data_IF_095994143830
#
_entry.id   IF_095994143830
#
_cell.length_a   1.000
_cell.length_b   1.000
_cell.length_c   1.000
_cell.angle_alpha   90.00
_cell.angle_beta   90.00
_cell.angle_gamma   90.00
#
_symmetry.space_group_name_H-M   'P 1'
#
loop_
_entity.id
_entity.type
_entity.pdbx_description
1 polymer ?
#
# COMPACT_ATOMS: atom_id res chain seq x y z
N UNK A 1 -14.23 -6.68 -28.18
CA UNK A 1 -14.71 -7.82 -28.49
C UNK A 1 -13.15 -8.90 -28.03
N UNK A 2 -13.60 -9.86 -26.85
CA UNK A 2 -12.60 -10.76 -26.14
C UNK A 2 -12.54 -11.81 -27.38
N UNK A 3 -11.55 -11.94 -27.93
CA UNK A 3 -11.24 -13.37 -28.72
C UNK A 3 -10.45 -14.13 -28.15
N UNK A 4 -11.29 -15.23 -27.87
CA UNK A 4 -10.95 -16.53 -27.23
C UNK A 4 -9.76 -17.15 -27.59
N UNK A 5 -9.17 -17.15 -28.78
CA UNK A 5 -7.86 -17.36 -29.09
C UNK A 5 -6.73 -16.75 -28.22
N UNK A 6 -6.85 -15.51 -28.55
CA UNK A 6 -6.34 -14.51 -27.70
C UNK A 6 -5.79 -14.99 -26.17
N UNK A 7 -7.05 -15.03 -25.94
CA UNK A 7 -6.94 -15.70 -24.07
C UNK A 7 -6.13 -16.72 -23.82
N UNK A 8 -6.43 -18.29 -24.79
CA UNK A 8 -5.74 -19.71 -25.19
C UNK A 8 -4.44 -19.03 -25.50
N UNK A 9 -3.85 -18.37 -25.82
CA UNK A 9 -2.77 -18.15 -26.26
C UNK A 9 -1.80 -17.33 -25.36
N UNK A 10 -2.59 -16.41 -24.56
CA UNK A 10 -1.70 -15.64 -23.18
C UNK A 10 -1.54 -16.65 -22.17
N UNK A 11 -2.75 -17.47 -21.98
CA UNK A 11 -3.04 -18.36 -20.70
C UNK A 11 -1.68 -19.13 -20.79
N UNK A 12 -1.35 -19.73 -22.67
CA UNK A 12 -0.04 -20.64 -22.60
C UNK A 12 1.15 -20.13 -22.48
N UNK A 13 1.31 -18.80 -22.69
CA UNK A 13 2.60 -18.20 -22.57
C UNK A 13 2.67 -17.68 -21.27
N UNK A 14 1.76 -17.33 -20.35
CA UNK A 14 1.82 -17.06 -19.00
C UNK A 14 2.02 -18.54 -17.75
N UNK A 15 1.21 -20.02 -18.83
CA UNK A 15 1.88 -21.01 -18.23
C UNK A 15 3.12 -21.92 -18.56
N UNK A 16 3.85 -20.89 -19.02
CA UNK A 16 5.71 -21.69 -19.32
C UNK A 16 6.15 -21.64 -18.05
N UNK A 17 7.13 -22.53 -17.99
CA UNK A 17 8.30 -22.87 -16.84
C UNK A 17 8.99 -21.70 -16.40
N UNK A 18 9.89 -20.86 -17.58
CA UNK A 18 10.35 -19.70 -17.82
C UNK A 18 9.73 -18.42 -17.01
N UNK A 19 8.17 -18.33 -17.29
CA UNK A 19 7.66 -17.27 -17.57
C UNK A 19 7.04 -17.22 -15.58
N UNK A 20 6.66 -18.66 -15.39
CA UNK A 20 6.64 -18.92 -13.78
C UNK A 20 7.72 -18.38 -13.06
N UNK A 21 8.65 -19.13 -13.33
CA UNK A 21 9.71 -18.95 -12.76
C UNK A 21 10.17 -17.32 -12.51
N UNK A 22 10.06 -16.60 -13.60
CA UNK A 22 9.97 -15.00 -13.81
C UNK A 22 9.22 -14.20 -12.40
N UNK A 23 7.66 -15.04 -13.12
CA UNK A 23 6.69 -14.19 -11.92
C UNK A 23 7.41 -14.20 -10.37
N UNK A 24 7.87 -15.67 -9.94
CA UNK A 24 7.88 -16.25 -8.62
C UNK A 24 9.81 -15.48 -7.97
N UNK A 25 10.34 -15.27 -9.43
CA UNK A 25 11.83 -14.22 -8.53
C UNK A 25 11.34 -12.83 -8.46
N UNK A 26 10.32 -12.41 -9.48
CA UNK A 26 9.83 -10.72 -9.15
C UNK A 26 8.81 -11.04 -8.31
N UNK A 27 8.10 -11.53 -7.72
CA UNK A 27 7.00 -11.60 -6.66
C UNK A 27 8.51 -11.91 -5.38
N UNK A 28 9.61 -12.66 -4.88
CA UNK A 28 10.56 -12.48 -4.12
C UNK A 28 11.06 -11.54 -4.06
N UNK A 29 11.61 -10.67 -5.01
CA UNK A 29 12.70 -9.73 -5.12
C UNK A 29 11.68 -8.61 -5.01
N UNK A 30 10.47 -8.69 -5.32
CA UNK A 30 9.45 -7.19 -4.88
C UNK A 30 9.17 -7.28 -3.41
N UNK A 31 9.04 -8.72 -2.69
CA UNK A 31 8.89 -8.67 -0.94
C UNK A 31 9.96 -8.56 -0.33
N UNK A 32 11.32 -8.85 -0.96
CA UNK A 32 12.37 -8.08 -0.42
C UNK A 32 12.54 -7.04 -0.67
N UNK A 33 12.28 -5.87 -1.59
CA UNK A 33 12.66 -4.51 -1.54
C UNK A 33 11.81 -3.80 -0.91
N UNK A 34 10.45 -4.45 -0.81
CA UNK A 34 9.09 -3.15 -0.20
C UNK A 34 9.13 -3.66 1.46
N UNK A 35 9.63 -4.87 1.81
CA UNK A 35 9.96 -5.35 3.21
C UNK A 35 11.46 -4.56 3.68
N UNK A 36 12.04 -3.64 2.74
CA UNK A 36 13.04 -2.59 3.21
C UNK A 36 12.63 -1.13 3.25
N UNK A 37 12.38 -0.25 4.02
CA UNK A 37 11.92 0.79 4.61
C UNK A 37 13.12 1.85 3.61
N UNK A 38 12.56 2.78 2.88
CA UNK A 38 13.05 3.74 2.02
C UNK A 38 12.77 3.37 0.17
N UNK A 39 12.76 1.72 0.34
CA UNK A 39 12.79 0.96 -0.97
C UNK A 39 11.29 1.55 -1.73
N UNK A 40 10.36 2.11 -2.45
CA UNK A 40 9.87 2.29 -2.84
C UNK A 40 8.92 0.91 -3.98
N UNK A 41 8.35 0.77 -4.06
CA UNK A 41 7.76 -0.35 -5.60
C UNK A 41 8.39 -0.15 -6.71
N UNK A 42 8.08 1.96 -6.70
CA UNK A 42 8.72 2.31 -8.11
C UNK A 42 10.03 2.48 -8.20
N UNK A 43 10.99 2.19 -6.90
CA UNK A 43 12.44 2.18 -7.23
C UNK A 43 12.68 0.89 -7.92
N UNK A 44 11.95 -0.64 -7.26
CA UNK A 44 12.40 -1.48 -7.19
C UNK A 44 11.98 -2.52 -8.67
N UNK A 45 10.89 -1.60 -8.75
CA UNK A 45 10.82 -1.66 -10.75
C UNK A 45 11.66 -0.80 -11.73
N UNK A 46 11.61 0.36 -11.02
CA UNK A 46 13.12 1.21 -11.92
C UNK A 46 14.50 -0.03 -11.92
N UNK A 47 14.27 -0.09 -10.91
CA UNK A 47 16.22 -1.13 -10.91
C UNK A 47 15.85 -2.18 -11.94
N UNK A 48 14.93 -3.15 -11.86
CA UNK A 48 14.87 -4.27 -12.86
C UNK A 48 14.06 -3.81 -13.65
N UNK A 49 13.72 -2.94 -14.42
CA UNK A 49 13.06 -2.79 -16.07
C UNK A 49 14.43 -2.14 -17.11
N UNK A 50 15.81 -2.17 -16.33
CA UNK A 50 17.26 -2.36 -17.77
C UNK A 50 16.99 -4.06 -17.68
N UNK A 51 16.80 -5.05 -16.92
CA UNK A 51 17.46 -6.57 -17.32
C UNK A 51 16.11 -6.99 -18.07
N UNK A 52 14.73 -6.41 -17.68
CA UNK A 52 13.63 -6.60 -18.32
C UNK A 52 13.26 -6.66 -20.35
N UNK A 53 14.53 -5.60 -20.19
CA UNK A 53 14.27 -5.42 -22.21
C UNK A 53 15.29 -6.05 -22.68
N UNK A 54 15.98 -7.07 -22.04
CA UNK A 54 16.69 -8.44 -22.52
C UNK A 54 15.90 -9.81 -22.67
N UNK A 55 14.53 -9.76 -21.98
CA UNK A 55 13.87 -10.92 -21.86
C UNK A 55 12.46 -10.60 -23.30
N UNK A 56 12.41 -12.05 -23.16
CA UNK A 56 10.93 -11.69 -23.94
C UNK A 56 9.93 -10.73 -23.50
N UNK A 57 9.59 -10.43 -24.51
CA UNK A 57 8.04 -9.03 -23.92
C UNK A 57 7.26 -9.80 -23.16
N UNK A 58 6.71 -10.85 -23.01
CA UNK A 58 5.45 -11.29 -21.44
C UNK A 58 6.41 -11.76 -20.67
N UNK A 59 7.54 -12.33 -20.85
CA UNK A 59 8.14 -12.21 -19.47
C UNK A 59 8.62 -11.34 -18.84
N UNK A 60 9.31 -10.41 -19.51
CA UNK A 60 9.93 -9.23 -18.89
C UNK A 60 8.48 -8.41 -18.19
N UNK A 61 7.03 -8.30 -18.83
CA UNK A 61 5.98 -7.67 -17.91
C UNK A 61 5.70 -8.20 -16.80
N UNK A 62 5.31 -9.72 -16.91
CA UNK A 62 5.39 -10.85 -15.29
C UNK A 62 6.51 -10.81 -14.52
N UNK A 63 7.60 -10.50 -14.85
CA UNK A 63 8.29 -10.26 -13.80
C UNK A 63 8.19 -9.02 -12.99
N UNK A 64 7.86 -8.00 -14.03
CA UNK A 64 7.50 -6.89 -13.18
C UNK A 64 6.22 -6.44 -12.46
N UNK A 65 5.34 -6.77 -13.56
CA UNK A 65 3.82 -7.13 -12.18
C UNK A 65 4.59 -8.13 -10.99
N UNK A 66 5.01 -9.09 -10.81
CA UNK A 66 5.34 -9.92 -9.77
C UNK A 66 5.99 -8.83 -8.40
N UNK A 67 7.10 -7.97 -9.32
CA UNK A 67 7.93 -6.91 -8.35
C UNK A 67 6.44 -6.08 -7.71
N UNK A 68 6.01 -5.58 -8.35
CA UNK A 68 5.31 -4.63 -8.22
C UNK A 68 4.04 -5.25 -7.08
N UNK A 69 3.16 -6.29 -7.25
CA UNK A 69 2.63 -7.09 -6.36
C UNK A 69 3.59 -7.75 -4.97
N UNK A 70 4.78 -7.85 -5.12
CA UNK A 70 5.36 -8.80 -4.20
C UNK A 70 6.05 -7.39 -3.58
N UNK A 71 6.14 -5.98 -3.62
CA UNK A 71 6.55 -4.89 -3.31
C UNK A 71 5.53 -4.05 -2.03
N UNK A 72 4.30 -4.21 -2.37
CA UNK A 72 3.35 -3.73 -1.97
C UNK A 72 3.19 -4.46 -0.81
N UNK A 73 2.99 -6.21 -0.83
CA UNK A 73 2.49 -6.89 0.00
C UNK A 73 3.72 -6.99 1.09
N UNK A 74 5.24 -7.02 0.35
CA UNK A 74 6.49 -6.75 1.12
C UNK A 74 6.33 -5.25 2.44
N UNK A 75 5.58 -4.04 1.72
CA UNK A 75 5.68 -2.96 3.27
C UNK A 75 4.66 -3.35 4.49
N UNK A 76 3.67 -4.28 3.82
CA UNK A 76 2.81 -5.27 4.98
C UNK A 76 3.35 -5.28 5.80
N UNK A 77 4.72 -6.23 5.46
CA UNK A 77 4.98 -7.22 6.84
C UNK A 77 6.17 -6.17 7.91
N UNK A 78 6.82 -5.14 6.89
CA UNK A 78 7.60 -4.10 8.06
C UNK A 78 6.38 -3.49 8.60
N UNK A 79 5.35 -2.92 8.63
CA UNK A 79 4.21 -2.59 8.86
C UNK A 79 3.40 -2.92 10.21
N UNK A 80 3.62 -4.34 10.07
CA UNK A 80 2.99 -5.13 11.11
C UNK A 80 3.63 -5.41 12.33
N UNK A 81 5.11 -5.75 11.89
CA UNK A 81 5.72 -6.26 12.52
C UNK A 81 7.36 -5.21 13.47
N UNK A 82 7.30 -4.08 13.03
CA UNK A 82 8.32 -2.70 13.58
C UNK A 82 7.28 -1.51 13.23
N UNK A 83 6.04 -1.63 13.08
CA UNK A 83 5.20 -0.16 12.76
C UNK A 83 5.69 0.64 11.86
N UNK A 84 6.81 0.26 10.69
CA UNK A 84 7.16 0.82 9.64
C UNK A 84 6.80 0.52 8.15
N UNK A 85 5.98 1.63 7.85
CA UNK A 85 5.30 1.14 6.41
C UNK A 85 6.72 0.98 5.60
N UNK A 86 6.86 -0.65 4.53
CA UNK A 86 7.60 -0.16 3.69
C UNK A 86 7.31 0.19 2.36
N UNK A 87 6.27 0.65 2.14
CA UNK A 87 5.35 1.55 0.71
C UNK A 87 4.27 1.82 1.91
N UNK A 88 3.75 3.02 0.62
CA UNK A 88 2.75 4.08 1.08
C UNK A 88 1.36 3.37 1.26
N UNK A 89 1.10 2.83 0.61
CA UNK A 89 -0.16 1.67 0.87
C UNK A 89 -0.25 0.70 1.85
N UNK A 90 0.95 0.64 2.83
CA UNK A 90 0.73 -0.21 3.82
C UNK A 90 0.72 0.70 4.80
N UNK A 91 0.87 2.02 4.74
CA UNK A 91 0.64 2.94 5.89
C UNK A 91 -0.74 2.43 7.12
N UNK A 92 -1.85 2.33 6.75
CA UNK A 92 -3.04 1.99 7.30
C UNK A 92 -2.76 0.77 7.96
N UNK A 93 -2.14 -0.19 7.69
CA UNK A 93 -1.65 -1.37 8.38
C UNK A 93 -1.30 -1.51 9.40
N UNK A 94 0.16 -0.44 9.41
CA UNK A 94 0.58 0.01 10.94
C UNK A 94 -0.68 0.10 12.20
N UNK A 95 -1.72 0.88 12.10
CA UNK A 95 -2.60 1.20 13.09
C UNK A 95 -3.09 -0.07 13.78
N UNK A 96 -3.19 -1.20 13.23
CA UNK A 96 -4.00 -2.60 13.54
C UNK A 96 -3.14 -2.94 13.90
N UNK A 97 -2.36 -3.56 12.95
CA UNK A 97 -1.21 -4.91 12.77
C UNK A 97 -0.31 -4.75 13.53
N UNK A 98 0.52 -3.40 14.04
CA UNK A 98 1.52 -3.37 14.58
C UNK A 98 0.90 -3.97 15.98
N UNK A 99 -0.15 -3.10 16.76
CA UNK A 99 -0.95 -3.28 18.20
C UNK A 99 -0.96 -4.97 18.38
N UNK A 100 -1.34 -5.28 16.69
CA UNK A 100 -1.66 -6.96 17.41
C UNK A 100 -0.07 -7.56 17.24
N UNK A 101 0.93 -6.90 16.99
CA UNK A 101 2.39 -7.63 17.21
C UNK A 101 2.45 -7.41 18.68
N UNK A 102 2.28 -6.61 18.99
CA UNK A 102 2.54 -6.18 20.60
C UNK A 102 1.80 -7.00 21.44
N UNK A 103 0.64 -7.30 21.01
CA UNK A 103 0.09 -8.89 21.80
C UNK A 103 0.22 -10.18 21.30
N UNK A 104 1.59 -9.91 20.60
CA UNK A 104 1.97 -11.35 20.48
C UNK A 104 1.15 -12.06 19.41
N UNK A 105 0.33 -11.42 18.50
CA UNK A 105 -0.19 -12.01 17.89
C UNK A 105 -0.28 -11.85 15.97
N UNK A 106 1.10 -11.64 15.70
CA UNK A 106 2.06 -11.49 14.59
C UNK A 106 1.95 -12.49 13.56
N UNK A 107 1.86 -13.64 14.04
CA UNK A 107 1.66 -14.62 12.52
C UNK A 107 0.29 -14.59 12.14
N UNK A 108 -0.60 -13.85 12.78
CA UNK A 108 -2.19 -13.70 12.83
C UNK A 108 -1.88 -12.71 12.15
N UNK A 109 -1.57 -11.28 12.19
CA UNK A 109 -1.94 -10.12 11.68
C UNK A 109 -1.02 -10.53 10.47
N UNK A 110 -0.17 -11.19 9.83
CA UNK A 110 0.77 -11.87 9.02
C UNK A 110 -0.54 -12.32 8.06
N UNK A 111 -0.77 -13.50 8.49
CA UNK A 111 -1.81 -14.30 7.74
C UNK A 111 -2.66 -13.80 7.23
N UNK A 112 -3.78 -12.81 7.99
CA UNK A 112 -4.92 -12.14 7.68
C UNK A 112 -4.72 -11.10 6.18
N UNK A 113 -3.49 -10.46 6.87
CA UNK A 113 -2.95 -9.63 5.49
C UNK A 113 -2.97 -9.92 4.14
N UNK A 114 -2.04 -11.22 4.16
CA UNK A 114 -2.01 -12.27 3.19
C UNK A 114 -3.31 -13.04 2.40
N UNK A 115 -4.29 -13.47 3.22
CA UNK A 115 -5.22 -13.88 2.88
C UNK A 115 -6.54 -12.56 2.02
N UNK A 116 -5.93 -10.95 2.76
CA UNK A 116 -7.01 -10.49 2.49
C UNK A 116 -6.31 -9.86 1.01
N UNK A 117 -5.34 -9.58 0.98
CA UNK A 117 -4.28 -9.33 -0.66
C UNK A 117 -4.36 -10.29 -1.65
N UNK A 118 -4.26 -11.90 -1.14
CA UNK A 118 -4.77 -12.60 -2.07
C UNK A 118 -5.83 -12.64 -2.35
N UNK A 119 -6.68 -12.64 -1.87
CA UNK A 119 -8.36 -12.65 -2.63
C UNK A 119 -8.67 -10.92 -3.15
N UNK A 120 -8.23 -9.98 -2.69
CA UNK A 120 -8.38 -8.84 -3.46
C UNK A 120 -7.59 -8.48 -4.60
N UNK A 121 -6.23 -8.84 -4.61
CA UNK A 121 -5.71 -9.35 -5.68
C UNK A 121 -6.54 -10.20 -6.77
N UNK A 122 -7.30 -10.90 -6.99
CA UNK A 122 -7.93 -11.93 -7.37
C UNK A 122 -8.83 -11.43 -8.35
N UNK A 123 -9.75 -11.02 -7.07
CA UNK A 123 -10.82 -10.10 -7.74
C UNK A 123 -11.00 -8.93 -8.55
N UNK A 124 -9.64 -8.19 -8.02
CA UNK A 124 -9.22 -7.22 -8.97
C UNK A 124 -9.13 -7.51 -10.59
N UNK A 125 -8.44 -8.30 -10.30
CA UNK A 125 -8.01 -8.82 -11.73
C UNK A 125 -9.24 -9.62 -12.74
N UNK A 126 -9.94 -10.46 -12.12
CA UNK A 126 -11.24 -10.52 -12.87
C UNK A 126 -12.27 -9.62 -13.20
N UNK A 127 -12.32 -8.87 -12.28
CA UNK A 127 -12.72 -7.27 -12.53
C UNK A 127 -11.98 -6.79 -13.61
N UNK A 128 -10.97 -6.37 -13.41
CA UNK A 128 -10.20 -5.77 -14.41
C UNK A 128 -10.20 -6.83 -16.16
N UNK A 129 -10.02 -8.02 -16.40
CA UNK A 129 -10.29 -8.55 -17.32
C UNK A 129 -11.35 -8.54 -17.68
N UNK A 130 -13.12 -8.05 -17.32
CA UNK A 130 -14.30 -7.86 -17.98
C UNK A 130 -14.02 -5.99 -17.89
N UNK A 131 -13.87 -5.73 -17.20
CA UNK A 131 -13.45 -3.98 -17.63
C UNK A 131 -12.46 -3.03 -18.14
N UNK A 132 -11.49 -3.76 -18.48
CA UNK A 132 -10.31 -2.81 -18.88
C UNK A 132 -10.90 -2.65 -20.55
N UNK A 133 -11.39 -2.83 -21.64
CA UNK A 133 -11.81 -1.91 -22.60
C UNK A 133 -12.71 -0.61 -22.24
N UNK A 134 -13.49 -0.96 -21.15
CA UNK A 134 -14.59 0.78 -20.64
C UNK A 134 -13.59 1.63 -19.93
N UNK A 135 -12.52 0.47 -18.98
CA UNK A 135 -11.83 1.62 -18.56
C UNK A 135 -10.88 2.55 -18.96
N UNK A 136 -10.20 2.04 -19.81
CA UNK A 136 -9.26 2.55 -20.94
C UNK A 136 -9.91 4.04 -21.66
N UNK A 137 -11.19 3.96 -22.22
CA UNK A 137 -12.03 4.92 -23.17
C UNK A 137 -12.63 5.98 -21.66
N UNK A 138 -12.68 5.33 -20.56
CA UNK A 138 -13.08 6.60 -19.43
C UNK A 138 -11.67 7.28 -19.35
N UNK A 139 -9.98 6.28 -18.61
CA UNK A 139 -9.46 7.00 -18.56
C UNK A 139 -9.14 8.17 -19.10
N UNK A 140 -8.87 8.24 -20.67
CA UNK A 140 -8.47 8.98 -21.33
C UNK A 140 -9.47 10.49 -21.15
N UNK A 141 -10.62 10.53 -20.75
CA UNK A 141 -11.43 11.53 -20.45
C UNK A 141 -11.08 12.58 -19.30
N UNK A 142 -10.26 11.83 -18.36
CA UNK A 142 -9.64 12.57 -16.94
C UNK A 142 -8.64 13.67 -17.05
N UNK A 143 -8.97 14.65 -17.18
CA UNK A 143 -8.11 15.72 -16.77
C UNK A 143 -7.90 16.65 -15.42
N UNK A 144 -7.56 18.11 -15.67
CA UNK A 144 -7.06 18.22 -14.25
C UNK A 144 -8.18 18.52 -13.29
N UNK A 145 -9.31 19.08 -13.44
CA UNK A 145 -10.32 19.17 -12.82
C UNK A 145 -10.98 17.78 -12.07
N UNK A 146 -10.82 16.79 -12.95
CA UNK A 146 -10.86 15.17 -12.21
C UNK A 146 -10.02 14.94 -11.40
N UNK A 147 -8.86 15.27 -11.49
CA UNK A 147 -7.64 15.14 -10.52
C UNK A 147 -7.77 15.81 -9.18
N UNK A 148 -8.06 16.81 -9.46
CA UNK A 148 -8.31 18.04 -8.37
C UNK A 148 -9.71 17.33 -7.30
N UNK A 149 -10.60 17.78 -8.06
CA UNK A 149 -11.42 16.46 -7.39
C UNK A 149 -11.31 15.40 -6.32
N UNK A 150 -10.76 14.75 -7.09
CA UNK A 150 -10.30 13.32 -6.19
C UNK A 150 -9.12 13.84 -5.33
N UNK A 151 -8.27 14.83 -5.64
CA UNK A 151 -7.34 15.16 -4.00
C UNK A 151 -8.08 15.74 -2.95
N UNK A 152 -9.21 16.65 -2.80
CA UNK A 152 -10.15 16.78 -2.40
C UNK A 152 -10.88 16.07 -1.80
N UNK A 153 -11.53 14.54 -2.33
CA UNK A 153 -11.97 13.69 -1.50
C UNK A 153 -11.09 12.78 -1.02
N UNK A 154 -9.61 12.59 -1.24
CA UNK A 154 -8.86 11.74 -0.15
C UNK A 154 -8.42 13.16 1.06
N UNK A 155 -8.50 14.08 0.43
CA UNK A 155 -8.06 15.02 1.57
C UNK A 155 -9.42 14.73 2.91
N UNK A 156 -10.55 14.92 2.03
CA UNK A 156 -11.70 15.22 3.11
C UNK A 156 -11.75 13.50 3.89
N UNK A 157 -10.95 12.75 3.93
CA UNK A 157 -11.00 11.02 4.31
C UNK A 157 -10.30 11.50 5.75
N UNK A 158 -9.48 12.66 5.57
CA UNK A 158 -8.82 13.00 7.32
C UNK A 158 -9.88 12.89 8.28
N UNK A 159 -10.97 13.48 7.65
CA UNK A 159 -12.12 14.02 8.53
C UNK A 159 -12.49 12.80 9.51
N UNK A 160 -12.58 12.19 8.73
CA UNK A 160 -13.47 10.51 9.16
C UNK A 160 -12.75 9.77 10.25
N UNK A 161 -10.87 9.96 9.76
CA UNK A 161 -10.32 9.23 11.18
C UNK A 161 -9.88 10.13 12.08
N UNK A 162 -9.83 11.00 11.93
CA UNK A 162 -9.52 12.49 13.04
C UNK A 162 -10.66 12.58 13.78
N UNK A 163 -11.59 11.41 13.87
CA UNK A 163 -12.85 11.44 14.57
C UNK A 163 -12.84 11.81 15.87
N UNK A 164 -11.97 11.37 16.99
CA UNK A 164 -11.60 11.17 18.07
C UNK A 164 -10.71 13.22 18.25
N UNK A 165 -10.34 14.19 17.60
CA UNK A 165 -10.39 15.31 17.69
C UNK A 165 -9.61 15.79 16.12
N UNK A 166 -10.76 16.12 15.82
CA UNK A 166 -10.96 16.98 14.18
C UNK A 166 -9.49 18.13 14.07
N UNK A 167 -9.67 18.89 15.06
CA UNK A 167 -8.78 19.85 15.23
C UNK A 167 -6.96 19.65 15.00
N UNK A 168 -6.65 18.27 15.36
CA UNK A 168 -5.54 17.88 15.49
C UNK A 168 -5.50 16.99 14.22
N UNK A 169 -6.84 16.77 13.20
CA UNK A 169 -6.45 15.88 12.37
C UNK A 169 -6.20 16.88 11.37
N UNK A 170 -7.26 18.23 10.99
CA UNK A 170 -6.60 19.21 10.49
C UNK A 170 -5.60 19.84 10.28
N UNK A 171 -4.68 19.68 11.34
CA UNK A 171 -3.88 20.56 11.63
C UNK A 171 -2.30 20.04 11.04
N UNK A 172 -2.55 18.33 10.86
CA UNK A 172 -1.90 17.53 10.48
C UNK A 172 -1.71 17.65 9.20
N UNK A 173 -3.04 17.30 8.46
CA UNK A 173 -3.60 17.64 7.38
C UNK A 173 -2.87 19.24 6.54
N UNK A 174 -2.87 20.54 6.66
CA UNK A 174 -2.04 21.32 6.58
C UNK A 174 -0.93 21.38 7.13
N UNK A 175 -0.36 20.70 7.50
CA UNK A 175 1.37 20.49 7.72
C UNK A 175 1.99 19.46 6.43
N UNK A 176 0.80 18.09 6.37
CA UNK A 176 1.17 17.74 5.25
C UNK A 176 1.06 18.37 4.01
N UNK A 177 0.37 19.09 3.58
CA UNK A 177 0.41 19.91 2.57
C UNK A 177 0.99 21.05 2.19
N UNK A 178 1.48 21.66 3.56
CA UNK A 178 2.93 22.57 3.19
C UNK A 178 4.27 21.64 3.19
N UNK A 179 4.05 20.61 3.74
CA UNK A 179 5.55 19.54 3.45
C UNK A 179 5.33 19.10 2.01
N UNK A 180 4.28 18.79 1.07
CA UNK A 180 4.19 17.87 -0.10
C UNK A 180 4.63 19.64 -0.88
N UNK A 181 4.04 20.52 -0.98
CA UNK A 181 4.64 21.65 -1.76
C UNK A 181 6.02 22.37 -1.44
N UNK A 182 7.01 21.66 -0.85
CA UNK A 182 8.42 21.53 -0.80
C UNK A 182 9.09 21.00 -2.02
N UNK A 183 9.10 21.86 -3.04
CA UNK A 183 10.46 21.51 -4.26
C UNK A 183 9.97 21.87 -5.36
N UNK A 184 10.07 21.57 -6.72
CA UNK A 184 10.22 22.28 -8.11
C UNK A 184 8.43 21.60 -8.55
N UNK A 185 7.82 22.90 -8.86
CA UNK A 185 6.71 22.62 -9.42
C UNK A 185 6.87 22.20 -10.92
N UNK A 186 6.30 21.09 -11.64
CA UNK A 186 6.07 20.69 -12.66
C UNK A 186 5.73 21.16 -13.80
N UNK A 187 4.63 22.07 -13.60
CA UNK A 187 4.28 23.14 -14.59
C UNK A 187 4.58 24.29 -15.21
N UNK A 188 5.21 25.02 -13.88
CA UNK A 188 5.86 26.09 -14.40
C UNK A 188 7.54 26.00 -14.27
N UNK A 189 8.08 24.90 -13.33
CA UNK A 189 9.46 25.20 -13.12
C UNK A 189 10.07 25.84 -11.82
N UNK A 190 9.13 26.47 -11.14
CA UNK A 190 9.42 27.46 -9.93
C UNK A 190 9.99 26.58 -9.09
N UNK A 191 10.75 27.03 -8.36
CA UNK A 191 11.27 26.19 -6.58
C UNK A 191 10.11 27.29 -5.74
N UNK A 192 9.62 25.96 -4.71
CA UNK A 192 8.39 26.49 -3.47
C UNK A 192 9.18 26.11 -2.36
N UNK A 193 9.65 26.81 -1.70
CA UNK A 193 9.49 26.61 -0.32
C UNK A 193 11.67 25.83 -0.03
N UNK A 194 12.42 26.19 -1.01
CA UNK A 194 13.38 25.54 -1.68
C UNK A 194 14.82 26.08 -0.26
N UNK A 195 14.44 27.73 -0.10
CA UNK A 195 15.47 27.97 0.55
C UNK A 195 16.75 28.26 -0.27
N UNK A 196 16.98 28.21 -1.27
CA UNK A 196 18.08 28.27 -2.20
C UNK A 196 18.51 26.53 -1.98
N UNK A 197 18.19 25.55 -1.57
CA UNK A 197 18.86 24.30 -1.38
C UNK A 197 18.79 23.23 -2.57
N UNK A 198 19.20 23.21 -2.99
CA UNK A 198 19.25 22.99 -4.21
C UNK A 198 18.43 20.74 -4.40
N UNK A 199 19.40 20.00 -3.11
CA UNK A 199 18.43 19.03 -2.51
C UNK A 199 17.06 18.87 -2.65
N UNK A 200 16.62 20.75 -1.77
CA UNK A 200 15.05 20.26 -1.48
C UNK A 200 14.58 21.30 -3.11
N UNK A 201 14.60 20.74 -4.35
CA UNK A 201 14.18 21.42 -5.77
C UNK A 201 13.55 19.75 -5.85
N UNK A 202 14.15 18.70 -5.57
CA UNK A 202 13.62 17.52 -5.78
C UNK A 202 12.11 17.12 -4.88
N UNK A 203 11.89 17.83 -4.18
CA UNK A 203 11.01 17.73 -3.46
C UNK A 203 11.54 16.39 -2.40
N UNK A 204 10.62 16.53 -0.79
CA UNK A 204 11.26 15.72 0.39
C UNK A 204 10.06 14.10 -0.38
N UNK A 205 11.08 13.74 -0.68
CA UNK A 205 10.58 12.21 -0.60
C UNK A 205 9.09 11.50 0.49
N UNK A 206 8.00 11.13 -0.26
CA UNK A 206 7.22 10.76 0.50
C UNK A 206 7.37 9.88 1.60
N UNK A 207 8.04 9.22 1.09
CA UNK A 207 8.51 7.27 1.61
C UNK A 207 9.57 8.25 3.33
N UNK A 208 10.46 9.22 3.04
CA UNK A 208 11.63 9.62 4.07
C UNK A 208 10.49 10.24 5.15
N UNK A 209 9.46 10.89 4.38
CA UNK A 209 8.56 11.38 5.57
C UNK A 209 8.25 10.64 6.60
N UNK A 210 7.30 9.02 6.00
CA UNK A 210 6.89 8.05 6.46
C UNK A 210 7.65 7.50 7.40
N UNK A 211 9.14 7.29 6.94
CA UNK A 211 10.42 6.49 8.17
C UNK A 211 10.26 7.36 8.94
N UNK A 212 10.02 9.08 8.70
CA UNK A 212 10.07 9.86 10.02
C UNK A 212 9.52 9.90 11.14
N UNK A 213 7.90 10.09 10.43
CA UNK A 213 6.51 9.91 11.15
C UNK A 213 6.42 8.36 11.84
N UNK A 214 7.15 7.40 11.62
CA UNK A 214 6.31 6.16 11.96
C UNK A 214 8.02 5.71 12.66
N UNK A 215 8.63 5.34 11.68
CA UNK A 215 10.00 4.24 12.71
C UNK A 215 10.40 5.02 13.54
N UNK A 216 10.76 6.46 13.45
CA UNK A 216 12.04 7.33 14.07
C UNK A 216 10.69 8.05 15.21
N UNK A 217 9.38 7.92 15.23
CA UNK A 217 8.72 8.35 15.99
C UNK A 217 8.92 7.00 17.15
N UNK A 218 8.24 5.68 16.85
CA UNK A 218 8.62 4.61 17.37
C UNK A 218 9.91 4.48 18.39
N UNK A 219 10.95 4.97 17.52
CA UNK A 219 12.21 5.02 17.95
C UNK A 219 12.49 5.64 19.41
N UNK A 220 11.78 6.77 19.21
CA UNK A 220 11.72 7.74 20.49
C UNK A 220 11.00 7.35 21.67
N UNK A 221 9.73 6.36 21.27
CA UNK A 221 8.80 5.79 22.56
C UNK A 221 9.83 4.43 22.92
N UNK A 222 10.52 3.90 22.24
CA UNK A 222 10.68 2.82 22.44
C UNK A 222 12.16 3.15 23.99
N UNK A 223 12.79 4.47 23.39
CA UNK A 223 14.24 4.86 23.73
C UNK A 223 13.31 5.32 25.37
N UNK A 224 12.44 6.56 25.54
CA UNK A 224 11.60 6.80 26.52
C UNK A 224 11.16 5.85 27.51
N UNK A 225 10.97 4.85 27.12
CA UNK A 225 10.69 3.35 27.73
C UNK A 225 11.54 2.70 28.25
N UNK A 226 13.03 3.24 28.07
CA UNK A 226 13.95 2.05 28.01
C UNK A 226 14.70 2.89 29.47
N UNK A 227 13.95 1.42 30.43
CA UNK A 227 14.78 1.07 31.80
C UNK A 227 15.88 0.26 31.64
N UNK A 228 17.22 1.10 32.71
CA UNK A 228 18.09 -0.05 32.71
C UNK A 228 17.67 -1.06 33.48
N UNK A 229 18.35 -2.09 33.20
CA UNK A 229 17.84 -3.38 33.67
C UNK A 229 16.48 -3.86 33.57
N UNK A 230 15.52 -3.55 33.06
CA UNK A 230 14.52 -4.51 32.89
C UNK A 230 14.81 -4.81 31.29
N UNK A 231 14.98 -6.51 31.24
CA UNK A 231 15.14 -6.78 29.70
C UNK A 231 13.74 -6.38 29.17
N UNK A 232 13.67 -5.74 28.50
CA UNK A 232 12.04 -5.70 27.64
C UNK A 232 11.79 -7.19 27.42
N UNK A 233 10.75 -7.52 28.05
CA UNK A 233 10.22 -8.71 27.66
C UNK A 233 9.61 -8.83 25.98
N UNK A 234 10.58 -8.43 25.18
CA UNK A 234 10.27 -9.28 23.94
C UNK A 234 10.14 -10.56 24.41
N UNK A 235 8.90 -10.27 24.49
CA UNK A 235 8.50 -11.76 23.87
C UNK A 235 8.39 -11.95 22.68
N UNK A 236 9.64 -13.13 22.17
CA UNK A 236 10.28 -13.29 21.29
C UNK A 236 8.66 -13.54 20.09
N UNK A 237 8.97 -12.77 19.37
CA UNK A 237 7.54 -12.99 18.36
C UNK A 237 7.46 -14.51 17.66
N UNK A 238 7.55 -15.25 18.69
CA UNK A 238 7.33 -16.45 18.38
C UNK A 238 6.18 -16.54 17.27
N UNK A 239 6.39 -16.69 16.30
CA UNK A 239 5.32 -16.85 15.41
C UNK A 239 4.44 -18.00 15.24
N UNK A 240 3.72 -17.72 16.39
CA UNK A 240 2.27 -18.30 16.65
C UNK A 240 1.64 -18.38 15.69
N UNK A 241 0.65 -19.29 14.92
CA UNK A 241 0.15 -19.98 13.64
C UNK A 241 0.29 -18.96 12.91
N UNK A 242 0.60 -18.93 11.67
CA UNK A 242 0.39 -17.63 10.54
C UNK A 242 -0.72 -17.84 10.10
N UNK A 243 -1.34 -18.85 10.09
CA UNK A 243 -2.80 -19.40 8.97
C UNK A 243 -3.75 -18.55 10.13
N UNK A 244 -4.42 -17.91 9.92
CA UNK A 244 -5.94 -17.45 10.49
C UNK A 244 -6.87 -18.98 10.90
N UNK A 245 -7.74 -18.82 11.38
CA UNK A 245 -8.86 -19.58 11.90
C UNK A 245 -9.82 -19.51 10.86
N UNK A 246 -10.49 -20.39 10.52
CA UNK A 246 -11.56 -20.30 9.40
C UNK A 246 -12.71 -19.22 10.32
N UNK A 247 -12.55 -19.31 11.45
CA UNK A 247 -13.52 -18.28 12.20
C UNK A 247 -13.42 -17.21 11.70
N UNK A 248 -11.82 -16.94 11.81
CA UNK A 248 -11.20 -15.49 11.41
C UNK A 248 -11.34 -14.63 10.61
N UNK A 249 -11.54 -15.42 9.26
CA UNK A 249 -11.99 -15.36 7.77
C UNK A 249 -13.14 -15.51 7.58
N UNK A 250 -14.36 -15.51 8.20
CA UNK A 250 -15.38 -15.57 8.09
C UNK A 250 -15.84 -14.42 8.79
N UNK A 251 -15.20 -13.95 9.81
CA UNK A 251 -15.87 -12.69 10.68
C UNK A 251 -15.20 -11.49 9.83
N UNK A 252 -14.56 -11.43 8.92
CA UNK A 252 -13.76 -10.43 7.98
C UNK A 252 -13.99 -10.39 6.36
N UNK A 253 -15.04 -11.74 6.39
CA UNK A 253 -15.58 -11.62 4.68
C UNK A 253 -16.26 -10.07 4.35
N UNK A 254 -17.28 -9.77 5.03
CA UNK A 254 -18.19 -8.58 4.95
C UNK A 254 -16.50 -7.39 4.31
N UNK A 255 -15.72 -7.70 4.81
CA UNK A 255 -15.01 -6.14 4.99
C UNK A 255 -13.93 -6.58 3.80
N UNK A 256 -13.46 -7.76 3.95
CA UNK A 256 -12.46 -8.14 2.79
C UNK A 256 -13.34 -7.69 1.00
N UNK A 257 -14.64 -8.26 1.16
CA UNK A 257 -15.54 -7.97 0.06
C UNK A 257 -15.85 -6.77 -0.34
N UNK A 258 -16.32 -5.49 0.54
CA UNK A 258 -16.43 -4.15 0.59
C UNK A 258 -14.96 -3.70 0.15
N UNK A 259 -13.89 -3.73 0.96
CA UNK A 259 -12.63 -3.07 0.85
C UNK A 259 -12.34 -3.84 -0.90
N UNK A 260 -12.62 -4.65 -1.38
CA UNK A 260 -12.05 -4.96 -2.72
C UNK A 260 -12.55 -4.23 -3.52
N UNK A 261 -14.08 -4.30 -3.61
CA UNK A 261 -14.78 -3.27 -4.23
C UNK A 261 -14.24 -2.18 -4.14
N UNK A 262 -14.47 -1.05 -3.20
CA UNK A 262 -13.96 0.09 -2.97
C UNK A 262 -12.03 0.24 -3.79
N UNK A 263 -11.47 -1.12 -3.36
CA UNK A 263 -10.09 -0.76 -4.21
C UNK A 263 -9.67 -0.80 -5.11
N UNK A 264 -10.81 -1.96 -5.93
CA UNK A 264 -10.94 -1.86 -7.28
C UNK A 264 -11.30 -0.62 -8.11
N UNK A 265 -12.10 0.05 -7.32
CA UNK A 265 -13.35 1.26 -7.76
C UNK A 265 -12.29 2.47 -8.07
N UNK A 266 -11.73 2.70 -7.01
CA UNK A 266 -10.39 3.65 -6.72
C UNK A 266 -9.28 3.18 -7.31
N UNK A 267 -8.89 2.29 -7.24
CA UNK A 267 -7.42 1.85 -8.28
C UNK A 267 -7.61 1.49 -9.58
N UNK A 268 -8.46 1.52 -10.07
CA UNK A 268 -9.29 2.09 -11.57
C UNK A 268 -8.82 3.14 -12.07
N UNK A 269 -9.11 4.38 -10.95
CA UNK A 269 -8.95 5.63 -11.46
C UNK A 269 -7.31 6.18 -11.16
N UNK A 270 -6.98 6.52 -12.69
CA UNK A 270 -5.92 7.27 -12.81
C UNK A 270 -5.84 8.38 -11.70
N UNK A 271 -3.88 8.04 -10.89
CA UNK A 271 -3.26 9.12 -10.37
C UNK A 271 -4.07 8.74 -8.87
N UNK A 272 -4.48 8.04 -8.60
CA UNK A 272 -5.07 8.03 -7.11
C UNK A 272 -4.74 6.88 -6.68
N UNK A 273 -4.29 5.46 -7.10
CA UNK A 273 -4.14 4.84 -6.36
C UNK A 273 -4.23 3.95 -5.24
N UNK A 274 -3.57 2.73 -4.49
CA UNK A 274 -3.71 2.54 -3.67
C UNK A 274 -3.59 2.86 -2.40
N UNK A 275 -3.06 4.37 -2.39
CA UNK A 275 -2.89 5.26 -1.42
C UNK A 275 -3.97 5.63 -0.92
N UNK A 276 -5.07 6.22 -1.64
CA UNK A 276 -6.32 6.61 -1.43
C UNK A 276 -7.17 5.26 -0.71
N UNK A 277 -7.09 4.58 -1.87
CA UNK A 277 -8.62 3.43 -1.73
C UNK A 277 -7.39 2.58 -0.52
N UNK A 278 -6.62 2.32 0.68
CA UNK A 278 -6.74 1.64 1.37
C UNK A 278 -7.08 2.74 2.59
N UNK A 279 -6.48 4.01 2.47
CA UNK A 279 -7.26 4.66 3.48
C UNK A 279 -8.74 4.70 3.58
N UNK A 280 -9.05 4.86 2.10
CA UNK A 280 -11.09 4.89 1.97
C UNK A 280 -11.73 3.52 2.42
N UNK A 281 -10.51 2.28 1.97
CA UNK A 281 -11.03 1.01 3.05
C UNK A 281 -11.46 0.98 4.14
N UNK A 282 -10.09 1.59 4.85
CA UNK A 282 -9.76 1.75 6.60
C UNK A 282 -11.34 2.60 7.03
N UNK A 283 -11.12 3.86 6.33
CA UNK A 283 -12.21 4.49 7.27
C UNK A 283 -14.01 3.84 7.22
N UNK A 284 -14.05 3.26 6.01
CA UNK A 284 -15.21 2.81 5.64
C UNK A 284 -15.53 1.59 6.87
N UNK A 285 -14.48 0.94 7.24
CA UNK A 285 -13.97 -0.40 8.25
C UNK A 285 -14.36 0.00 9.00
N UNK A 286 -13.50 1.44 9.63
CA UNK A 286 -14.51 1.96 10.85
C UNK A 286 -15.43 2.36 11.43
N UNK A 287 -16.31 2.86 10.34
CA UNK A 287 -17.42 3.51 10.21
C UNK A 287 -18.57 2.37 10.30
N UNK A 288 -19.01 1.18 9.47
CA UNK A 288 -19.61 0.41 9.44
C UNK A 288 -19.21 -1.43 10.26
N UNK A 289 -18.34 -1.50 10.90
CA UNK A 289 -17.92 -2.89 11.18
C UNK A 289 -17.60 -2.24 12.73
N UNK A 290 -16.69 -1.76 13.25
CA UNK A 290 -16.17 -1.21 14.40
C UNK A 290 -17.25 -0.59 15.76
N UNK A 291 -17.90 0.08 14.69
CA UNK A 291 -18.87 1.25 15.25
C UNK A 291 -19.78 -0.12 16.53
N UNK A 292 -20.17 -0.66 16.08
CA UNK A 292 -21.43 -1.84 16.75
C UNK A 292 -20.40 -2.48 18.74
N UNK A 293 -18.99 -3.08 17.65
CA UNK A 293 -18.26 -3.05 18.89
C UNK A 293 -17.87 -2.37 20.32
N UNK A 294 -17.70 -0.79 19.47
CA UNK A 294 -17.07 0.03 20.51
C UNK A 294 -17.94 0.82 21.47
N UNK A 295 -19.51 0.13 21.37
CA UNK A 295 -20.86 0.64 21.92
C UNK A 295 -21.14 -0.47 23.06
N UNK A 296 -20.30 -1.46 23.12
CA UNK A 296 -20.53 -2.67 23.74
C UNK A 296 -19.45 -2.90 25.19
#
# INVERSE_FOLDING_TARGET
>A
MFDASSFSLALGELLTWQNLLLMLFGTFFGIFCGAMPGLSSTMALTIMVPFTFSMSGYAGILCLLGIFCGSIYGGSITAILINTPGTSNSAATCLDGYPMTLRGEAGRALGMSTLASTFGGIFSALCLFVTAPLLAKFALNFGAPENFALAVFGLSIVTSISSDNLIKGLLSMMMGLMISNVGMDILTAESRFTFGWTYLLGGLAYIVILIALYAFSQGLINVEGYQPGKVLNRQSAKLTRVLPTWKDFKSCISTILASSVIGTLIGAIPGTGGDIACWTAYSLSLIHISEPTRRS
#
